data_IF_399727680984
#
_entry.id   IF_399727680984
#
_cell.length_a   1.000
_cell.length_b   1.000
_cell.length_c   1.000
_cell.angle_alpha   90.00
_cell.angle_beta   90.00
_cell.angle_gamma   90.00
#
_symmetry.space_group_name_H-M   'P 1'
#
loop_
_entity.id
_entity.type
_entity.pdbx_description
1 polymer ?
#
# COMPACT_ATOMS: atom_id res chain seq x y z
N UNK A 1 11.42 -29.68 8.27
CA UNK A 1 11.12 -30.06 8.75
C UNK A 1 10.87 -30.01 8.66
N UNK A 2 10.75 -29.85 8.46
CA UNK A 2 10.21 -29.58 8.91
C UNK A 2 9.53 -29.51 8.12
N UNK A 3 8.80 -29.30 7.95
CA UNK A 3 8.70 -29.85 8.37
C UNK A 3 8.50 -29.76 8.32
N UNK A 4 7.49 -30.22 8.06
CA UNK A 4 6.91 -30.30 8.49
C UNK A 4 6.40 -30.63 8.39
N UNK A 5 6.12 -30.58 8.11
CA UNK A 5 5.41 -30.41 8.23
C UNK A 5 4.96 -30.36 7.82
N UNK A 6 4.84 -30.65 7.97
CA UNK A 6 3.67 -30.12 7.42
C UNK A 6 2.94 -29.57 6.39
N UNK A 7 2.29 -30.21 5.63
CA UNK A 7 1.78 -29.51 4.25
C UNK A 7 1.10 -28.36 4.73
N UNK A 8 0.29 -28.32 5.65
CA UNK A 8 -0.39 -26.56 5.48
C UNK A 8 1.28 -25.83 6.04
N UNK A 9 1.20 -24.56 5.51
CA UNK A 9 2.43 -23.80 5.86
C UNK A 9 1.80 -22.66 6.73
N UNK A 10 2.21 -22.64 8.24
CA UNK A 10 2.18 -21.83 8.94
C UNK A 10 3.18 -20.73 8.99
N UNK A 11 2.21 -19.48 9.49
CA UNK A 11 3.86 -18.70 9.57
C UNK A 11 4.87 -18.93 10.21
N UNK A 12 4.62 -20.00 11.25
CA UNK A 12 5.99 -20.04 11.86
C UNK A 12 6.56 -21.02 11.22
N UNK A 13 6.18 -21.32 10.40
CA UNK A 13 7.14 -22.45 9.01
C UNK A 13 7.36 -21.88 7.83
N UNK A 14 7.50 -19.99 8.09
CA UNK A 14 7.69 -19.43 6.68
C UNK A 14 9.46 -19.11 6.70
N UNK A 15 10.15 -19.22 6.36
CA UNK A 15 11.64 -19.04 6.49
C UNK A 15 11.99 -17.46 6.99
N UNK A 16 12.61 -17.46 7.99
CA UNK A 16 13.04 -16.03 8.44
C UNK A 16 13.41 -15.08 6.99
N UNK A 17 14.20 -15.14 6.34
CA UNK A 17 14.48 -14.34 5.16
C UNK A 17 13.16 -13.79 4.55
N UNK A 18 12.07 -14.90 4.39
CA UNK A 18 11.29 -14.64 3.29
C UNK A 18 10.25 -13.51 4.57
N UNK A 19 10.31 -13.37 6.26
CA UNK A 19 9.41 -12.91 6.65
C UNK A 19 9.98 -11.29 6.86
N UNK A 20 11.62 -11.56 6.77
CA UNK A 20 12.58 -10.08 6.77
C UNK A 20 12.14 -9.63 5.21
N UNK A 21 11.97 -10.17 4.22
CA UNK A 21 11.59 -9.60 3.36
C UNK A 21 10.27 -8.55 3.18
N UNK A 22 8.96 -9.42 3.17
CA UNK A 22 7.96 -9.03 3.87
C UNK A 22 7.71 -7.75 4.65
N UNK A 23 8.72 -7.99 5.87
CA UNK A 23 8.51 -6.43 6.84
C UNK A 23 9.12 -5.13 5.72
N UNK A 24 10.12 -5.34 5.25
CA UNK A 24 11.08 -4.66 5.02
C UNK A 24 10.67 -4.41 3.33
N UNK A 25 9.63 -4.71 2.84
CA UNK A 25 9.40 -4.28 1.33
C UNK A 25 8.80 -3.46 1.52
N UNK A 26 8.45 -2.69 2.53
CA UNK A 26 7.36 -1.48 2.93
C UNK A 26 8.68 -0.11 2.46
N UNK A 27 8.16 0.69 1.76
CA UNK A 27 8.98 1.67 1.24
C UNK A 27 8.37 3.07 1.69
N UNK A 28 9.25 4.19 2.00
CA UNK A 28 9.07 5.25 2.59
C UNK A 28 9.35 6.12 1.13
N UNK A 29 8.00 7.06 1.24
CA UNK A 29 8.34 8.21 0.15
C UNK A 29 8.00 9.51 0.35
N UNK A 30 7.89 10.60 0.15
CA UNK A 30 8.01 12.02 0.60
C UNK A 30 7.14 12.61 -0.19
N UNK A 31 6.06 13.35 0.12
CA UNK A 31 5.41 13.91 -1.10
C UNK A 31 5.24 15.26 -0.33
N UNK A 32 5.94 16.45 -0.64
CA UNK A 32 5.30 17.80 0.15
C UNK A 32 5.92 17.99 1.30
N UNK A 33 6.63 16.52 1.84
CA UNK A 33 7.40 16.44 2.92
C UNK A 33 6.69 16.01 4.07
N UNK A 34 5.47 15.04 3.32
CA UNK A 34 4.19 14.02 4.12
C UNK A 34 5.12 12.90 4.04
N UNK A 35 5.09 11.75 4.48
CA UNK A 35 5.06 10.49 4.34
C UNK A 35 4.18 9.60 3.94
N UNK A 36 4.44 8.79 2.56
CA UNK A 36 3.66 8.30 2.30
C UNK A 36 4.73 6.99 2.14
N UNK A 37 3.56 6.24 2.92
CA UNK A 37 4.24 4.47 2.51
C UNK A 37 3.70 3.77 2.01
N UNK A 38 4.67 2.63 0.89
CA UNK A 38 4.18 1.90 0.04
C UNK A 38 4.80 0.40 0.09
N UNK A 39 3.96 -0.10 -0.87
CA UNK A 39 4.90 -1.90 -1.48
C UNK A 39 4.65 -2.06 -2.60
N UNK A 40 5.80 -2.06 -3.15
CA UNK A 40 6.18 -2.40 -4.29
C UNK A 40 5.75 -3.88 -4.71
N UNK A 41 4.94 -3.99 -5.55
CA UNK A 41 4.71 -5.40 -5.97
C UNK A 41 4.55 -5.62 -7.40
N UNK A 42 4.43 -6.38 -8.26
CA UNK A 42 4.78 -6.73 -9.29
C UNK A 42 3.93 -6.00 -10.60
N UNK A 43 2.16 -5.71 -9.80
CA UNK A 43 1.50 -5.01 -10.78
C UNK A 43 1.52 -3.54 -10.33
N UNK A 44 2.38 -2.69 -9.56
CA UNK A 44 2.68 -1.41 -9.42
C UNK A 44 3.24 -1.22 -7.51
N UNK A 45 3.46 -0.12 -7.54
CA UNK A 45 2.64 0.30 -5.80
C UNK A 45 1.68 0.08 -5.10
N UNK A 46 1.42 -0.19 -4.32
CA UNK A 46 0.37 -0.48 -3.80
C UNK A 46 0.68 0.77 -2.10
N UNK A 47 -0.28 1.87 -2.06
CA UNK A 47 0.00 2.76 -1.22
C UNK A 47 -0.89 2.82 0.09
N UNK A 48 -0.50 3.04 1.25
CA UNK A 48 -0.92 3.16 2.21
C UNK A 48 -1.74 4.03 2.47
N UNK A 49 -3.27 3.40 2.21
CA UNK A 49 -4.39 4.74 2.13
C UNK A 49 -4.59 5.61 2.84
N UNK A 50 -4.46 5.55 4.44
CA UNK A 50 -4.05 6.44 5.88
C UNK A 50 -3.45 7.66 5.37
N UNK A 51 -1.81 7.36 4.95
CA UNK A 51 -0.98 7.97 4.59
C UNK A 51 -1.28 8.95 3.59
N UNK A 52 -1.82 8.28 2.49
CA UNK A 52 -2.64 9.44 0.79
C UNK A 52 -3.87 9.96 1.28
N UNK A 53 -4.35 9.80 2.29
CA UNK A 53 -5.65 10.60 2.72
C UNK A 53 -5.13 11.67 3.76
N UNK A 54 -4.44 11.36 4.86
CA UNK A 54 -3.71 12.47 5.31
C UNK A 54 -3.33 13.70 4.93
N UNK A 55 -2.23 12.90 3.60
CA UNK A 55 -1.10 14.18 2.74
C UNK A 55 -2.09 14.82 1.93
N UNK A 56 -3.39 14.52 1.31
CA UNK A 56 -4.54 15.12 1.03
C UNK A 56 -5.07 15.80 1.54
N UNK A 57 -5.35 15.58 3.13
CA UNK A 57 -6.24 16.07 4.32
C UNK A 57 -7.63 16.21 4.29
N UNK A 58 -8.12 14.69 3.39
CA UNK A 58 -9.19 14.29 3.58
C UNK A 58 -10.03 14.16 4.85
N UNK A 59 -10.95 14.04 5.30
CA UNK A 59 -11.70 14.40 6.67
C UNK A 59 -12.41 12.95 6.59
N UNK A 60 -12.20 11.83 5.75
CA UNK A 60 -12.70 10.56 5.36
C UNK A 60 -11.80 9.28 6.20
N UNK A 61 -12.21 8.26 7.06
CA UNK A 61 -12.10 7.41 7.17
C UNK A 61 -11.32 6.47 6.03
N UNK A 62 -10.30 5.47 5.90
CA UNK A 62 -9.85 4.49 4.90
C UNK A 62 -11.21 3.34 4.70
N UNK A 63 -11.76 3.26 6.50
CA UNK A 63 -12.86 2.25 6.16
C UNK A 63 -13.79 2.41 5.01
N UNK A 64 -14.21 3.67 5.06
CA UNK A 64 -15.28 4.57 4.43
C UNK A 64 -14.81 4.43 2.80
N UNK A 65 -13.82 4.85 2.58
CA UNK A 65 -13.05 4.85 0.69
C UNK A 65 -12.87 2.88 0.41
N UNK A 66 -12.83 2.09 1.66
CA UNK A 66 -12.66 0.84 1.16
C UNK A 66 -14.14 0.36 0.45
N UNK A 67 -15.03 0.92 1.06
CA UNK A 67 -16.40 0.46 0.54
C UNK A 67 -16.38 1.24 -1.26
N UNK A 68 -16.23 2.35 -1.52
CA UNK A 68 -15.96 2.47 -2.64
C UNK A 68 -15.31 1.68 -3.81
N UNK A 69 -14.46 1.11 -3.12
CA UNK A 69 -13.35 0.82 -3.50
C UNK A 69 -13.45 -0.58 -4.24
N UNK A 70 -12.59 -1.49 -5.40
CA UNK A 70 -12.89 -3.21 -5.44
C UNK A 70 -11.56 -3.69 -4.77
N UNK A 71 -11.94 -5.20 -4.56
CA UNK A 71 -10.85 -5.68 -3.93
C UNK A 71 -9.98 -5.60 -4.81
N UNK A 72 -9.58 -5.75 -6.13
CA UNK A 72 -8.44 -5.39 -6.89
C UNK A 72 -8.09 -4.22 -6.82
N UNK A 73 -8.21 -2.97 -5.82
CA UNK A 73 -7.76 -1.51 -5.96
C UNK A 73 -7.20 -1.65 -5.05
N UNK A 74 -8.35 -1.85 -3.20
CA UNK A 74 -7.71 -1.69 -2.16
C UNK A 74 -8.13 -2.92 -1.15
N UNK A 75 -6.81 -3.31 -0.56
CA UNK A 75 -6.91 -4.60 0.40
C UNK A 75 -6.20 -3.97 1.19
N UNK A 76 -6.14 -4.69 2.61
CA UNK A 76 -5.68 -4.99 3.56
C UNK A 76 -4.22 -5.38 3.07
N UNK A 77 -2.95 -5.26 3.87
CA UNK A 77 -1.38 -5.23 3.63
C UNK A 77 -0.81 -5.65 4.91
N UNK A 78 0.68 -6.49 4.78
CA UNK A 78 1.19 -6.07 6.15
C UNK A 78 2.03 -5.19 5.58
N UNK A 79 2.53 -3.98 6.47
CA UNK A 79 2.91 -2.89 6.71
C UNK A 79 3.96 -2.49 7.78
N UNK A 80 4.54 -3.80 8.82
CA UNK A 80 5.51 -3.67 9.65
C UNK A 80 5.40 -4.99 10.35
N UNK A 81 6.14 -5.15 11.38
CA UNK A 81 6.56 -6.03 11.97
C UNK A 81 5.25 -6.08 12.71
N UNK A 82 5.10 -7.81 13.69
CA UNK A 82 4.27 -7.88 14.23
C UNK A 82 2.70 -8.03 13.20
N UNK A 83 2.93 -8.08 12.26
CA UNK A 83 1.69 -8.30 11.42
C UNK A 83 0.69 -7.41 11.39
N UNK A 84 1.53 -6.02 11.22
CA UNK A 84 1.06 -4.41 11.24
C UNK A 84 0.10 -4.40 10.25
N UNK A 85 -1.55 -4.08 9.96
CA UNK A 85 -2.31 -4.57 8.81
C UNK A 85 -2.82 -3.03 8.37
N UNK A 86 -2.86 -2.32 7.35
CA UNK A 86 -3.62 -0.84 6.56
C UNK A 86 -3.80 -1.46 5.92
N UNK A 87 -5.14 -0.56 5.35
CA UNK A 87 -5.55 -0.34 4.12
C UNK A 87 -4.67 0.03 2.85
N UNK A 88 -4.35 -0.43 1.80
CA UNK A 88 -3.10 0.19 0.63
C UNK A 88 -3.91 -0.11 -0.38
N UNK A 89 -3.97 0.93 -1.32
CA UNK A 89 -4.36 1.23 -2.80
C UNK A 89 -3.56 0.84 -4.10
N UNK A 90 -3.84 0.26 -5.05
CA UNK A 90 -3.12 0.47 -6.09
C UNK A 90 -3.12 1.69 -7.30
N UNK A 91 -2.45 1.60 -8.42
CA UNK A 91 -2.39 2.64 -9.18
C UNK A 91 -3.86 3.15 -9.50
N UNK A 92 -4.85 2.08 -9.65
CA UNK A 92 -6.05 2.14 -10.62
C UNK A 92 -6.92 2.68 -8.91
N UNK A 93 -6.90 1.80 -7.76
CA UNK A 93 -7.64 2.47 -6.71
C UNK A 93 -7.26 4.08 -6.53
N UNK A 94 -5.87 4.09 -6.68
CA UNK A 94 -5.50 6.08 -6.47
C UNK A 94 -6.37 6.37 -7.59
N UNK A 95 -6.14 6.27 -9.11
CA UNK A 95 -6.84 7.16 -9.40
C UNK A 95 -8.65 7.65 -9.34
N UNK A 96 -8.67 6.17 -9.16
CA UNK A 96 -10.47 6.61 -8.64
C UNK A 96 -10.86 7.66 -7.56
N UNK A 97 -9.83 7.44 -6.35
CA UNK A 97 -9.93 8.13 -5.18
C UNK A 97 -9.54 9.63 -5.21
N UNK A 98 -8.42 9.67 -5.92
CA UNK A 98 -8.33 11.35 -6.72
C UNK A 98 -9.23 12.46 -7.60
N UNK A 99 -10.00 11.30 -8.90
CA UNK A 99 -10.85 11.66 -9.07
C UNK A 99 -11.87 11.97 -8.79
N UNK A 100 -12.15 11.89 -7.58
CA UNK A 100 -13.30 11.85 -6.73
C UNK A 100 -13.68 13.34 -5.77
N UNK A 101 -11.88 13.73 -5.40
CA UNK A 101 -11.57 14.65 -4.69
C UNK A 101 -11.85 15.75 -4.79
N UNK A 102 -12.06 16.32 -5.94
CA UNK A 102 -12.28 18.02 -6.22
C UNK A 102 -11.13 18.86 -5.87
N UNK A 103 -9.83 17.48 -5.22
CA UNK A 103 -8.45 18.75 -4.42
C UNK A 103 -7.65 19.15 -5.23
N UNK A 104 -7.40 20.51 -4.86
CA UNK A 104 -6.51 21.19 -6.36
C UNK A 104 -4.71 20.17 -6.46
N UNK A 105 -4.45 19.50 -5.31
CA UNK A 105 -3.15 19.02 -4.86
C UNK A 105 -3.69 17.70 -6.02
N UNK A 106 -4.51 17.28 -6.56
CA UNK A 106 -4.53 16.01 -6.58
C UNK A 106 -3.98 15.70 -7.73
N UNK A 107 -3.59 16.05 -8.72
CA UNK A 107 -2.93 16.25 -10.13
C UNK A 107 -1.46 16.45 -9.84
N UNK A 108 -1.29 16.68 -8.90
CA UNK A 108 0.30 16.79 -8.67
C UNK A 108 0.55 15.64 -7.59
N UNK A 109 -0.22 15.19 -6.84
CA UNK A 109 0.04 13.85 -6.28
C UNK A 109 -0.17 12.81 -7.43
N UNK A 110 -1.09 13.19 -7.97
CA UNK A 110 -1.30 11.80 -8.89
C UNK A 110 0.29 11.84 -10.22
N UNK A 111 0.72 12.79 -10.42
CA UNK A 111 2.15 12.62 -11.08
C UNK A 111 3.27 12.09 -10.34
N UNK A 112 3.06 12.61 -8.84
CA UNK A 112 4.14 12.11 -8.38
C UNK A 112 4.17 10.90 -8.14
N UNK A 113 3.00 9.88 -7.94
CA UNK A 113 2.37 8.45 -7.75
C UNK A 113 2.81 7.66 -8.80
N UNK A 114 3.04 8.26 -10.31
CA UNK A 114 3.30 7.68 -11.12
C UNK A 114 4.17 7.47 -11.60
N UNK A 115 5.79 8.41 -11.07
CA UNK A 115 7.18 8.08 -10.99
C UNK A 115 7.72 7.27 -10.33
N UNK A 116 6.87 7.28 -9.24
CA UNK A 116 6.94 6.10 -7.92
C UNK A 116 6.38 4.81 -8.95
N UNK A 117 5.46 4.07 -9.41
CA UNK A 117 4.89 3.30 -9.85
C UNK A 117 6.11 3.42 -11.72
N UNK A 118 6.78 3.99 -11.91
CA UNK A 118 8.01 3.82 -13.13
C UNK A 118 9.15 3.06 -12.40
N UNK A 119 9.45 3.40 -11.51
CA UNK A 119 10.66 3.22 -10.61
C UNK A 119 10.34 1.78 -10.09
N UNK A 120 8.91 1.22 -9.74
CA UNK A 120 8.56 0.38 -8.83
C UNK A 120 8.15 -1.05 -9.78
N UNK A 121 7.57 -0.76 -11.26
CA UNK A 121 7.58 -1.72 -12.54
C UNK A 121 8.75 -1.95 -13.20
N UNK A 122 9.93 -0.81 -12.93
CA UNK A 122 11.37 -0.49 -14.00
C UNK A 122 12.11 -2.19 -14.23
#
# INVERSE_FOLDING_TARGET
MVNLHGATRKRSEVPLDQLLESVWNVRDARWQGKLIRYIPENDGPWFVLADVLGALDYKVKPSHVKKALRTEECRLMEIGVKSALANCVNMTGLLKLLSFSGKPEAPAFLEWAREIEKGTRG
#
